data_IF_479844895301
#
_entry.id   IF_479844895301
#
_cell.length_a   1.000
_cell.length_b   1.000
_cell.length_c   1.000
_cell.angle_alpha   90.00
_cell.angle_beta   90.00
_cell.angle_gamma   90.00
#
_symmetry.space_group_name_H-M   'P 1'
#
loop_
_entity.id
_entity.type
_entity.pdbx_description
1 polymer ?
#
# COMPACT_ATOMS: atom_id res chain seq x y z
N UNK A 1 0.21 -22.61 19.39
CA UNK A 1 2.13 -22.65 19.34
C UNK A 1 1.32 -22.19 18.34
N UNK A 2 1.14 -21.95 17.23
CA UNK A 2 1.54 -21.08 15.70
C UNK A 2 1.34 -19.99 15.97
N UNK A 3 0.40 -19.30 16.64
CA UNK A 3 0.51 -18.14 17.04
C UNK A 3 1.34 -17.33 18.13
N UNK A 4 1.81 -17.77 19.31
CA UNK A 4 3.03 -17.69 20.00
C UNK A 4 4.06 -17.33 19.14
N UNK A 5 4.35 -18.77 18.51
CA UNK A 5 5.54 -18.61 17.49
C UNK A 5 5.53 -17.34 16.48
N UNK A 6 4.09 -17.12 16.02
CA UNK A 6 4.48 -16.24 14.84
C UNK A 6 4.66 -14.50 15.79
N UNK A 7 3.91 -14.45 16.94
CA UNK A 7 3.98 -13.57 17.97
C UNK A 7 5.79 -13.08 18.18
N UNK A 8 6.35 -14.26 18.02
CA UNK A 8 7.55 -13.82 18.78
C UNK A 8 8.46 -13.59 17.11
N UNK A 9 8.30 -14.05 15.60
CA UNK A 9 8.45 -14.33 14.95
C UNK A 9 8.37 -12.20 14.56
N UNK A 10 7.75 -11.86 14.81
CA UNK A 10 7.02 -10.59 14.90
C UNK A 10 7.99 -9.63 15.95
N UNK A 11 8.12 -9.96 16.86
CA UNK A 11 9.07 -9.62 17.99
C UNK A 11 10.67 -9.17 17.19
N UNK A 12 10.92 -10.33 16.90
CA UNK A 12 12.34 -10.44 16.30
C UNK A 12 12.55 -9.48 15.02
N UNK A 13 11.71 -9.29 14.12
CA UNK A 13 11.55 -8.87 12.90
C UNK A 13 11.35 -7.21 14.08
N UNK A 14 10.77 -6.97 14.77
CA UNK A 14 10.39 -5.59 14.96
C UNK A 14 12.46 -5.18 15.80
N UNK A 15 13.02 -6.10 16.44
CA UNK A 15 14.39 -5.99 17.20
C UNK A 15 15.20 -5.60 16.29
N UNK A 16 14.85 -6.65 15.27
CA UNK A 16 16.08 -6.52 13.73
C UNK A 16 15.80 -5.16 13.16
N UNK A 17 14.56 -4.81 12.67
CA UNK A 17 14.02 -3.26 11.92
C UNK A 17 15.36 -1.97 13.01
N UNK A 18 14.85 -2.49 14.20
CA UNK A 18 15.35 -1.20 15.43
C UNK A 18 16.65 -1.48 15.43
N UNK A 19 17.36 -1.90 15.53
CA UNK A 19 19.08 -2.20 14.86
C UNK A 19 18.96 -1.97 13.50
N UNK A 20 18.50 -1.94 12.31
CA UNK A 20 18.55 -1.99 11.29
C UNK A 20 18.73 0.02 11.34
N UNK A 21 17.79 0.60 11.80
CA UNK A 21 17.10 2.47 11.78
C UNK A 21 18.29 2.30 12.64
N UNK A 22 18.89 2.15 13.76
CA UNK A 22 19.86 2.44 14.28
C UNK A 22 20.77 2.54 13.58
N UNK A 23 21.71 1.68 13.20
CA UNK A 23 22.72 1.72 12.43
C UNK A 23 22.58 2.48 10.97
N UNK A 24 21.24 2.74 10.08
CA UNK A 24 21.50 4.01 9.35
C UNK A 24 21.14 4.94 9.74
N UNK A 25 21.23 5.17 11.23
CA UNK A 25 20.96 6.70 11.04
C UNK A 25 22.37 6.91 12.02
N UNK A 26 23.27 6.24 12.09
CA UNK A 26 24.63 6.58 12.39
C UNK A 26 25.34 6.71 11.08
N UNK A 27 25.02 6.54 9.80
CA UNK A 27 25.24 6.61 9.04
C UNK A 27 24.77 8.19 8.52
N UNK A 28 26.35 8.88 7.82
CA UNK A 28 26.35 10.12 6.90
C UNK A 28 25.94 10.17 6.10
N UNK A 29 25.07 8.77 5.04
CA UNK A 29 24.31 9.02 4.03
C UNK A 29 23.26 8.55 3.52
N UNK A 30 22.51 9.98 2.95
CA UNK A 30 21.10 10.11 2.64
C UNK A 30 20.37 8.65 2.18
N UNK A 31 19.59 8.15 3.25
CA UNK A 31 19.42 7.04 3.29
C UNK A 31 17.16 6.93 3.58
N UNK A 32 16.59 6.30 2.40
CA UNK A 32 15.31 6.07 2.72
C UNK A 32 15.14 4.67 2.81
N UNK A 33 13.83 4.35 3.84
CA UNK A 33 13.70 2.84 3.64
C UNK A 33 12.18 3.01 3.64
N UNK A 34 11.52 2.01 3.17
CA UNK A 34 10.22 2.07 2.42
C UNK A 34 9.75 0.47 3.16
N UNK A 35 9.09 0.16 4.32
CA UNK A 35 8.71 -0.90 4.74
C UNK A 35 7.63 -1.61 4.93
N UNK A 36 6.92 -2.52 4.86
CA UNK A 36 6.00 -3.19 4.13
C UNK A 36 5.65 -4.37 4.83
N UNK A 37 4.47 -5.08 5.10
CA UNK A 37 3.70 -5.90 5.40
C UNK A 37 3.55 -6.97 3.98
N UNK A 38 3.62 -7.94 3.56
CA UNK A 38 3.14 -8.72 2.16
C UNK A 38 1.66 -9.19 2.67
N UNK A 39 1.57 -9.88 3.23
CA UNK A 39 0.19 -10.53 3.91
C UNK A 39 0.15 -10.92 5.51
N UNK A 40 -0.96 -11.00 5.58
CA UNK A 40 -1.24 -11.66 6.80
C UNK A 40 -1.34 -12.97 6.73
N UNK A 41 -1.12 -13.23 8.08
CA UNK A 41 -0.44 -14.88 7.70
C UNK A 41 -2.19 -15.93 7.48
N UNK A 42 -1.46 -16.93 7.15
CA UNK A 42 -2.81 -17.86 6.84
C UNK A 42 -3.28 -19.01 8.11
N UNK A 43 -3.74 -18.52 9.17
CA UNK A 43 -4.18 -18.85 10.57
C UNK A 43 -5.24 -17.79 10.92
N UNK A 44 -5.57 -16.07 10.10
CA UNK A 44 -5.82 -15.53 10.10
C UNK A 44 -7.31 -15.53 10.89
N UNK A 45 -8.16 -16.65 9.83
CA UNK A 45 -9.44 -16.61 10.05
C UNK A 45 -10.07 -16.46 11.18
N UNK A 46 -9.63 -17.09 12.23
CA UNK A 46 -10.10 -17.90 13.43
C UNK A 46 -9.80 -16.12 14.89
N UNK A 47 -8.85 -15.01 14.05
CA UNK A 47 -8.51 -14.32 15.12
C UNK A 47 -9.37 -13.13 14.05
N UNK A 48 -9.63 -13.45 12.84
CA UNK A 48 -11.01 -12.62 12.44
C UNK A 48 -12.39 -12.44 12.92
N UNK A 49 -12.83 -13.83 13.22
CA UNK A 49 -14.03 -14.25 13.74
C UNK A 49 -13.89 -13.69 15.47
N UNK A 50 -12.68 -14.25 16.19
CA UNK A 50 -12.72 -13.77 17.34
C UNK A 50 -12.87 -12.40 17.43
N UNK A 51 -12.45 -11.47 16.43
CA UNK A 51 -12.15 -9.58 16.46
C UNK A 51 -13.50 -9.15 15.94
N UNK A 52 -14.47 -9.95 14.97
CA UNK A 52 -15.24 -9.62 14.76
C UNK A 52 -16.98 -10.01 14.87
N UNK A 53 -16.75 -11.34 16.36
CA UNK A 53 -17.60 -12.14 16.98
C UNK A 53 -18.87 -12.92 15.39
N UNK A 54 -17.91 -12.82 14.40
CA UNK A 54 -19.08 -13.96 13.05
C UNK A 54 -17.78 -14.66 12.14
N UNK A 55 -18.46 -15.60 11.48
CA UNK A 55 -18.21 -16.31 10.68
C UNK A 55 -17.36 -15.34 9.31
N UNK A 56 -15.87 -16.16 8.89
CA UNK A 56 -15.41 -14.85 7.73
C UNK A 56 -16.25 -14.85 6.31
N UNK A 57 -17.45 -15.95 6.28
CA UNK A 57 -18.05 -16.06 5.08
C UNK A 57 -19.39 -14.85 5.43
N UNK A 58 -19.81 -14.49 6.76
CA UNK A 58 -20.71 -13.55 6.69
C UNK A 58 -20.36 -12.30 7.17
N UNK A 59 -18.98 -11.62 6.74
CA UNK A 59 -18.48 -10.58 6.52
C UNK A 59 -18.84 -9.83 5.54
N UNK A 60 -19.29 -8.50 5.53
CA UNK A 60 -18.76 -7.19 4.80
C UNK A 60 -17.51 -6.94 4.18
N UNK A 61 -17.65 -5.98 2.70
CA UNK A 61 -16.70 -5.88 2.46
C UNK A 61 -15.50 -5.06 3.58
N UNK A 62 -15.91 -4.47 3.90
CA UNK A 62 -15.05 -3.29 5.13
C UNK A 62 -14.28 -4.58 5.81
N UNK A 63 -14.92 -5.69 6.59
CA UNK A 63 -14.31 -6.76 7.20
C UNK A 63 -13.30 -7.88 6.06
N UNK A 64 -13.84 -7.77 5.47
CA UNK A 64 -12.71 -8.48 4.80
C UNK A 64 -11.60 -7.61 4.12
N UNK A 65 -11.80 -6.65 3.90
CA UNK A 65 -10.86 -5.70 3.85
C UNK A 65 -9.30 -5.87 4.98
N UNK A 66 -9.97 -5.12 6.27
CA UNK A 66 -9.34 -5.38 7.12
C UNK A 66 -8.10 -7.10 7.16
N UNK A 67 -8.83 -7.83 6.90
CA UNK A 67 -7.69 -9.23 6.53
C UNK A 67 -7.03 -8.78 5.30
N UNK A 68 -6.81 -8.05 4.99
CA UNK A 68 -5.71 -7.40 3.68
C UNK A 68 -4.90 -6.19 3.91
N UNK A 69 -4.66 -6.03 5.39
CA UNK A 69 -4.59 -4.82 5.88
C UNK A 69 -3.15 -5.48 6.43
N UNK A 70 -1.80 -4.66 6.02
CA UNK A 70 -0.74 -5.07 6.44
C UNK A 70 -0.44 -3.92 7.06
N UNK A 71 0.86 -3.01 7.65
CA UNK A 71 1.29 -1.71 7.93
C UNK A 71 2.56 -1.51 6.82
N UNK A 72 2.66 -0.11 6.54
CA UNK A 72 3.72 0.55 6.08
C UNK A 72 4.44 1.37 6.55
N UNK A 73 5.48 2.33 6.40
CA UNK A 73 5.74 3.32 6.46
C UNK A 73 7.33 3.47 5.83
N UNK A 74 7.66 4.86 5.25
CA UNK A 74 8.58 5.52 4.58
C UNK A 74 9.33 6.06 5.76
N UNK A 75 10.59 5.56 5.67
CA UNK A 75 11.07 6.33 7.04
C UNK A 75 12.68 6.85 6.19
N UNK A 76 13.01 8.22 6.70
CA UNK A 76 14.20 8.77 6.39
C UNK A 76 15.23 9.44 7.51
N UNK A 77 16.40 8.86 7.73
CA UNK A 77 17.11 9.15 8.77
C UNK A 77 17.81 10.63 8.55
N UNK A 78 18.34 11.36 9.26
CA UNK A 78 18.72 12.10 9.67
C UNK A 78 19.07 13.13 8.16
N UNK A 79 20.32 12.54 7.60
CA UNK A 79 20.88 12.85 6.52
C UNK A 79 19.95 13.19 5.22
N UNK A 80 19.09 12.32 5.39
CA UNK A 80 18.37 12.33 3.68
C UNK A 80 17.22 13.05 4.54
N UNK A 81 16.45 13.54 5.86
CA UNK A 81 15.85 14.67 6.14
C UNK A 81 16.04 15.77 6.08
N UNK A 82 17.77 15.92 5.85
CA UNK A 82 17.82 17.48 5.66
C UNK A 82 18.00 17.72 4.41
N UNK A 83 18.54 16.41 3.17
CA UNK A 83 18.24 16.81 2.13
C UNK A 83 17.11 16.68 1.16
N UNK A 84 15.87 15.96 2.11
CA UNK A 84 14.75 16.20 1.04
C UNK A 84 13.53 16.61 1.86
N UNK A 85 13.80 17.54 3.05
CA UNK A 85 13.15 18.33 4.20
C UNK A 85 11.82 18.90 3.48
N UNK A 86 11.65 19.76 2.26
CA UNK A 86 10.40 19.68 1.24
C UNK A 86 9.58 19.01 0.93
N UNK A 87 10.21 18.05 0.36
CA UNK A 87 9.48 17.00 -0.01
C UNK A 87 8.93 15.62 1.39
N UNK A 88 9.89 15.52 2.17
CA UNK A 88 9.35 14.92 2.93
C UNK A 88 7.94 15.32 4.17
N UNK A 89 7.81 16.71 4.38
CA UNK A 89 6.53 16.88 4.78
C UNK A 89 5.49 17.08 3.74
N UNK A 90 5.56 16.65 2.73
CA UNK A 90 4.25 17.04 1.88
C UNK A 90 3.41 15.26 2.09
N UNK A 91 3.93 14.38 2.62
CA UNK A 91 3.46 12.89 3.05
C UNK A 91 2.32 12.96 3.94
N UNK A 92 1.86 13.93 3.91
CA UNK A 92 0.29 13.77 4.93
C UNK A 92 -0.08 12.39 4.94
N UNK A 93 -0.62 11.73 5.73
CA UNK A 93 -1.40 10.72 6.15
C UNK A 93 -1.86 9.69 4.89
N UNK A 94 -1.06 8.94 4.27
CA UNK A 94 -1.90 8.13 3.04
C UNK A 94 -2.26 6.83 3.55
N UNK A 95 -3.49 7.53 4.34
CA UNK A 95 -4.14 6.40 5.06
C UNK A 95 -4.55 4.44 4.78
N UNK A 96 -4.95 4.75 3.57
CA UNK A 96 -4.77 3.79 2.88
C UNK A 96 -4.79 3.52 1.40
N UNK A 97 -3.21 3.00 0.78
CA UNK A 97 -3.23 2.48 -0.25
C UNK A 97 -2.58 1.13 -0.36
N UNK A 98 -2.51 0.71 -1.53
CA UNK A 98 -1.87 -0.68 -2.36
C UNK A 98 -0.75 -0.36 -2.59
N UNK A 99 -0.14 -1.83 -2.45
CA UNK A 99 1.76 -1.86 -2.76
C UNK A 99 2.10 -1.26 -3.67
N UNK A 100 1.51 -1.86 -5.01
CA UNK A 100 1.42 -0.72 -6.32
C UNK A 100 1.92 0.48 -6.29
N UNK A 101 1.57 1.27 -5.52
CA UNK A 101 1.71 2.70 -5.52
C UNK A 101 2.72 3.00 -4.20
N UNK A 102 3.17 2.24 -3.43
CA UNK A 102 4.29 2.26 -2.69
C UNK A 102 5.29 2.94 -3.43
N UNK A 103 6.35 2.74 -4.63
CA UNK A 103 6.75 3.23 -5.57
C UNK A 103 6.97 4.92 -5.54
N UNK A 104 5.72 5.21 -6.01
CA UNK A 104 5.06 6.26 -6.45
C UNK A 104 5.30 7.04 -5.33
N UNK A 105 4.98 7.04 -3.67
CA UNK A 105 4.57 7.47 -2.82
C UNK A 105 6.33 7.70 -2.22
N UNK A 106 7.42 7.01 -2.55
CA UNK A 106 8.16 7.31 -2.25
C UNK A 106 9.21 8.15 -3.04
N UNK A 107 8.52 8.45 -4.13
CA UNK A 107 9.19 9.28 -5.25
C UNK A 107 8.76 10.58 -4.87
N UNK A 108 7.59 10.54 -4.25
CA UNK A 108 6.54 11.97 -3.84
C UNK A 108 7.40 12.34 -2.64
N UNK A 109 8.16 11.37 -1.43
CA UNK A 109 8.36 11.96 -0.66
C UNK A 109 9.98 12.47 -0.77
N UNK A 110 10.43 12.32 -1.87
CA UNK A 110 12.22 12.37 -2.02
C UNK A 110 11.63 13.50 -3.16
N UNK A 111 10.70 14.02 -3.66
CA UNK A 111 11.12 14.82 -4.88
C UNK A 111 11.94 14.61 -5.75
N UNK A 112 11.98 13.29 -5.84
CA UNK A 112 12.85 12.65 -7.15
C UNK A 112 12.39 12.79 -8.72
N UNK A 113 12.78 13.16 -9.99
CA UNK A 113 12.05 13.05 -11.13
C UNK A 113 11.11 11.63 -11.11
N UNK A 114 10.17 12.06 -11.71
CA UNK A 114 9.30 10.88 -12.27
C UNK A 114 9.23 11.10 -13.62
N UNK A 115 8.89 9.20 -13.95
CA UNK A 115 8.69 9.06 -15.07
C UNK A 115 7.03 9.31 -15.65
N UNK A 116 7.07 8.75 -17.10
CA UNK A 116 5.47 8.49 -17.44
C UNK A 116 4.84 7.83 -16.73
N UNK A 117 5.79 6.71 -16.13
CA UNK A 117 4.66 5.72 -15.20
C UNK A 117 4.15 6.35 -13.85
N UNK A 118 5.05 6.62 -13.39
CA UNK A 118 4.94 7.30 -12.08
C UNK A 118 4.25 8.19 -11.90
N UNK A 119 4.15 9.32 -12.93
CA UNK A 119 3.05 10.08 -13.25
C UNK A 119 1.44 9.62 -13.33
N UNK A 120 1.76 8.87 -14.05
CA UNK A 120 0.19 7.96 -14.52
C UNK A 120 -0.22 7.34 -13.31
N UNK A 121 0.96 6.53 -12.30
CA UNK A 121 0.36 5.95 -11.22
C UNK A 121 -0.16 6.84 -9.74
N UNK A 122 0.58 7.99 -10.08
CA UNK A 122 0.46 9.02 -9.06
C UNK A 122 -1.33 10.02 -9.09
N UNK A 123 -1.63 9.92 -10.59
CA UNK A 123 -2.98 10.45 -11.18
C UNK A 123 -4.28 8.74 -10.94
N UNK A 124 -3.61 8.01 -11.04
CA UNK A 124 -4.43 6.68 -11.02
C UNK A 124 -4.98 6.71 -9.33
N UNK A 125 -3.87 6.82 -8.67
CA UNK A 125 -3.79 7.06 -6.97
C UNK A 125 -5.26 8.33 -6.91
N UNK A 126 -5.33 9.39 -7.11
CA UNK A 126 -6.13 10.16 -7.00
C UNK A 126 -7.80 9.51 -6.97
N UNK A 127 -8.31 8.60 -8.12
CA UNK A 127 -8.93 8.28 -8.76
C UNK A 127 -9.83 6.66 -7.67
N UNK A 128 -8.19 6.10 -7.96
CA UNK A 128 -8.36 4.67 -6.76
C UNK A 128 -7.49 4.34 -6.33
N UNK A 129 -7.33 4.81 -4.67
CA UNK A 129 -6.23 4.72 -4.09
C UNK A 129 -6.17 3.36 -3.16
N UNK A 130 -7.13 2.51 -3.67
CA UNK A 130 -6.57 1.14 -3.16
C UNK A 130 -6.97 -0.07 -3.82
N UNK A 131 -6.36 -1.09 -4.35
CA UNK A 131 -7.44 -2.10 -4.80
C UNK A 131 -6.19 -3.24 -4.37
N UNK A 132 -6.94 -4.26 -4.26
CA UNK A 132 -6.68 -6.06 -4.12
C UNK A 132 -7.50 -6.82 -4.53
N UNK A 133 -7.61 -8.22 -4.43
CA UNK A 133 -8.04 -9.36 -5.22
C UNK A 133 -9.31 -9.22 -5.24
N UNK A 134 -10.19 -8.37 -3.76
CA UNK A 134 -11.75 -8.86 -3.54
C UNK A 134 -12.37 -7.15 -3.66
N UNK A 135 -11.76 -6.11 -4.05
CA UNK A 135 -12.76 -4.95 -4.45
C UNK A 135 -11.32 -3.70 -4.69
N UNK A 136 -12.16 -3.03 -5.02
CA UNK A 136 -11.08 -1.37 -4.65
C UNK A 136 -11.91 0.07 -3.78
N UNK A 137 -10.94 0.77 -3.65
CA UNK A 137 -11.54 2.03 -2.61
C UNK A 137 -11.66 2.97 -3.94
N UNK A 138 -12.55 3.83 -3.72
CA UNK A 138 -13.20 5.19 -4.81
C UNK A 138 -12.22 6.43 -3.88
N UNK A 139 -12.26 7.39 -4.55
CA UNK A 139 -11.55 9.36 -4.02
C UNK A 139 -12.51 9.50 -2.92
N UNK A 140 -13.77 9.10 -2.72
CA UNK A 140 -14.40 9.33 -0.95
C UNK A 140 -14.20 7.88 0.16
N UNK A 141 -13.28 7.35 -0.31
CA UNK A 141 -12.92 6.18 0.41
C UNK A 141 -14.01 5.16 0.97
N UNK A 142 -14.80 5.07 0.23
CA UNK A 142 -15.12 3.77 -0.24
C UNK A 142 -15.13 2.70 -0.60
N UNK A 143 -15.30 1.35 -0.17
CA UNK A 143 -14.79 0.11 -0.80
C UNK A 143 -15.84 -0.42 -1.58
N UNK A 144 -15.61 -1.09 -2.87
CA UNK A 144 -16.70 -2.01 -3.60
C UNK A 144 -16.30 -3.24 -4.14
N UNK A 145 -16.77 -3.79 -4.33
CA UNK A 145 -16.65 -5.16 -4.61
C UNK A 145 -16.47 -5.01 -6.48
N UNK A 146 -15.72 -5.80 -7.00
CA UNK A 146 -15.85 -5.76 -8.35
C UNK A 146 -16.97 -6.81 -9.05
N UNK A 147 -17.31 -5.61 -10.18
CA UNK A 147 -18.85 -6.02 -10.80
C UNK A 147 -19.82 -5.44 -10.02
N UNK A 148 -19.81 -5.14 -8.69
CA UNK A 148 -21.07 -4.05 -8.23
C UNK A 148 -21.41 -2.88 -9.57
N UNK A 149 -23.13 -2.84 -9.09
CA UNK A 149 -24.08 -1.66 -9.84
C UNK A 149 -23.16 -0.44 -9.28
N UNK A 150 -22.50 0.47 -10.96
CA UNK A 150 -22.28 1.85 -10.43
C UNK A 150 -23.27 2.78 -9.85
N UNK A 151 -22.95 3.70 -8.78
CA UNK A 151 -23.97 4.12 -8.07
C UNK A 151 -23.87 5.50 -7.69
N UNK A 152 -22.47 6.11 -8.09
CA UNK A 152 -21.75 7.29 -7.33
C UNK A 152 -20.50 7.82 -8.64
N UNK A 153 -20.69 8.70 -9.17
CA UNK A 153 -19.29 9.37 -9.82
C UNK A 153 -17.85 9.24 -9.31
N UNK A 154 -17.77 9.08 -8.00
CA UNK A 154 -16.50 8.40 -7.02
C UNK A 154 -16.14 6.69 -7.76
N UNK A 155 -16.96 6.01 -7.77
CA UNK A 155 -17.33 4.90 -7.69
C UNK A 155 -17.25 4.53 -9.55
N UNK A 156 -17.79 6.01 -10.50
CA UNK A 156 -17.39 5.45 -12.07
C UNK A 156 -16.11 5.66 -12.02
N UNK A 157 -15.51 6.80 -11.73
CA UNK A 157 -14.19 6.92 -12.06
C UNK A 157 -12.86 6.09 -11.51
N UNK A 158 -12.90 5.43 -10.53
CA UNK A 158 -12.57 4.55 -10.00
C UNK A 158 -12.46 2.94 -10.98
N UNK A 159 -13.73 2.79 -11.39
CA UNK A 159 -14.16 1.91 -12.85
C UNK A 159 -13.23 2.16 -13.40
N UNK A 160 -13.67 3.33 -14.24
CA UNK A 160 -12.74 3.67 -15.34
C UNK A 160 -11.12 3.79 -14.92
N UNK A 161 -10.77 4.23 -13.89
CA UNK A 161 -9.36 3.68 -13.72
C UNK A 161 -8.94 2.79 -13.66
N UNK A 162 -9.54 1.80 -12.78
CA UNK A 162 -9.28 0.33 -12.89
C UNK A 162 -9.38 -0.41 -14.54
N UNK A 163 -9.94 -0.18 -15.34
CA UNK A 163 -9.93 -0.18 -16.88
C UNK A 163 -8.74 0.15 -17.62
N UNK A 164 -8.42 1.32 -17.30
CA UNK A 164 -7.53 2.03 -17.67
C UNK A 164 -5.97 1.36 -16.85
N UNK A 165 -5.87 1.10 -15.81
CA UNK A 165 -4.71 0.27 -15.31
C UNK A 165 -4.77 -0.99 -15.92
N UNK A 166 -5.79 -1.97 -15.95
CA UNK A 166 -5.51 -3.05 -16.83
C UNK A 166 -4.82 -3.36 -17.76
N UNK A 167 -5.52 -2.04 -19.15
CA UNK A 167 -5.00 -1.96 -20.01
C UNK A 167 -3.44 -1.57 -20.15
N UNK A 168 -2.78 -0.20 -19.42
CA UNK A 168 -1.63 -0.53 -19.21
C UNK A 168 -0.56 -1.69 -18.56
N UNK A 169 -1.10 -2.48 -17.39
CA UNK A 169 -0.63 -3.67 -17.02
C UNK A 169 -0.47 -4.69 -18.27
N UNK A 170 -1.43 -4.71 -19.46
CA UNK A 170 -1.59 -6.06 -19.65
C UNK A 170 -0.06 -4.99 -21.33
N UNK A 171 -0.34 -4.20 -21.41
CA UNK A 171 0.72 -3.25 -22.20
C UNK A 171 2.18 -3.56 -21.78
N UNK A 172 2.48 -3.21 -20.51
CA UNK A 172 3.65 -3.29 -20.44
C UNK A 172 4.38 -4.84 -19.77
N UNK A 173 3.24 -6.21 -20.22
CA UNK A 173 3.39 -7.08 -19.81
C UNK A 173 3.50 -8.10 -21.33
N UNK A 174 3.25 -7.55 -22.28
CA UNK A 174 2.79 -7.85 -23.61
C UNK A 174 3.15 -7.50 -25.16
N UNK A 175 2.94 -6.06 -24.41
CA UNK A 175 3.48 -4.90 -25.52
C UNK A 175 4.80 -5.37 -25.54
N UNK A 176 5.06 -5.66 -27.33
CA UNK A 176 5.95 -5.69 -27.98
C UNK A 176 6.78 -4.24 -27.67
N UNK A 177 8.23 -4.48 -26.91
CA UNK A 177 9.06 -3.12 -27.42
C UNK A 177 9.04 -2.73 -28.73
N UNK A 178 8.45 -2.08 -29.38
CA UNK A 178 8.80 -1.62 -30.38
C UNK A 178 9.80 0.23 -29.75
N UNK A 179 10.88 -0.31 -30.02
CA UNK A 179 12.32 0.61 -29.89
C UNK A 179 12.34 1.76 -30.87
#
# INVERSE_FOLDING_TARGET
PEVDEFLAAIRRSDEDLRWLVDELNARNEPTIVVFFGDHQPGFADWLFEETFGKPVEDAGLEEVQARYRTPYFIWANAAARGKYEESLTRIEDADVTSLNYLSTLLLDATGLPRDARALYRSALRQALPAVNLNGYRDAEGTWHWFGEAVETDAQQKAEDALKSYAIVQYDQLFGNDRG
#
